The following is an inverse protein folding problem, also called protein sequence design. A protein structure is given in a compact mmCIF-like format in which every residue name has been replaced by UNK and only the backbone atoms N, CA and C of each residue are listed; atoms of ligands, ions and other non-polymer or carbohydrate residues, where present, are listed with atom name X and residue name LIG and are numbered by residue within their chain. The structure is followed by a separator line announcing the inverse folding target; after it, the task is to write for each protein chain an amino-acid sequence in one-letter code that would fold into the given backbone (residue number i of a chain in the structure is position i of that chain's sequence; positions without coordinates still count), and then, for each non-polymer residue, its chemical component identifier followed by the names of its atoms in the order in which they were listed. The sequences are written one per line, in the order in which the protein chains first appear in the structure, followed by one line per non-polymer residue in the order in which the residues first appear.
data_IF_486244702913
#
_entry.id   IF_486244702913
#
_cell.length_a   1.000
_cell.length_b   1.000
_cell.length_c   1.000
_cell.angle_alpha   90.00
_cell.angle_beta   90.00
_cell.angle_gamma   90.00
#
_symmetry.space_group_name_H-M   'P 1'
#
loop_
_entity.id
_entity.type
_entity.pdbx_description
1 polymer ?
#
# COMPACT_ATOMS: atom_id res chain seq x y z
N UNK A 1 -33.15 -18.53 -17.16
CA UNK A 1 -32.86 -16.57 -17.64
C UNK A 1 -32.30 -15.92 -16.56
N UNK A 2 -32.79 -16.01 -15.21
CA UNK A 2 -31.84 -15.43 -14.12
C UNK A 2 -30.38 -15.82 -13.85
N UNK A 3 -29.91 -17.15 -14.35
CA UNK A 3 -28.56 -17.49 -14.24
C UNK A 3 -27.93 -16.79 -15.21
N UNK A 4 -28.42 -16.72 -16.47
CA UNK A 4 -27.50 -16.47 -17.70
C UNK A 4 -27.65 -14.76 -17.77
N UNK A 5 -28.66 -13.96 -16.88
CA UNK A 5 -28.52 -12.65 -16.83
C UNK A 5 -27.62 -12.26 -15.74
N UNK A 6 -27.36 -12.93 -14.39
CA UNK A 6 -26.57 -12.85 -13.65
C UNK A 6 -24.93 -13.28 -14.45
N UNK A 7 -24.67 -14.29 -15.01
CA UNK A 7 -23.45 -15.01 -15.94
C UNK A 7 -23.09 -13.69 -16.87
N UNK A 8 -23.88 -13.03 -17.82
CA UNK A 8 -24.09 -11.72 -18.50
C UNK A 8 -23.53 -10.20 -17.63
N UNK A 9 -24.19 -10.33 -16.79
CA UNK A 9 -23.79 -9.30 -15.59
C UNK A 9 -22.51 -9.18 -14.93
N UNK A 10 -21.78 -10.09 -14.77
CA UNK A 10 -20.68 -10.36 -14.76
C UNK A 10 -19.47 -10.35 -15.71
N UNK A 11 -19.87 -10.94 -16.46
CA UNK A 11 -19.00 -10.78 -18.07
C UNK A 11 -19.22 -9.40 -18.58
N UNK A 12 -19.73 -8.78 -17.95
CA UNK A 12 -19.57 -7.27 -18.14
C UNK A 12 -19.19 -6.56 -17.49
N UNK A 13 -18.69 -6.65 -16.41
CA UNK A 13 -17.51 -6.02 -15.22
C UNK A 13 -16.57 -5.79 -16.49
N UNK A 14 -16.18 -4.61 -16.46
CA UNK A 14 -14.84 -4.05 -16.56
C UNK A 14 -13.92 -4.45 -15.73
N UNK A 15 -12.75 -4.50 -16.80
CA UNK A 15 -11.45 -4.95 -15.62
C UNK A 15 -11.16 -3.64 -15.00
N UNK A 16 -11.64 -2.10 -15.48
CA UNK A 16 -11.24 -1.24 -14.94
C UNK A 16 -12.28 -1.23 -13.71
N UNK A 17 -13.13 -2.04 -13.39
CA UNK A 17 -14.48 -2.19 -11.83
C UNK A 17 -13.57 -3.53 -11.24
N UNK A 18 -13.40 -4.28 -11.77
CA UNK A 18 -12.39 -5.65 -11.21
C UNK A 18 -10.94 -4.96 -10.34
N UNK A 19 -10.09 -3.97 -11.13
CA UNK A 19 -9.31 -3.32 -10.68
C UNK A 19 -9.58 -2.78 -9.27
N UNK A 20 -10.60 -1.30 -9.63
CA UNK A 20 -10.93 -0.84 -8.56
C UNK A 20 -10.73 -1.08 -7.25
N UNK A 21 -11.62 -2.21 -7.25
CA UNK A 21 -12.26 -3.42 -6.21
C UNK A 21 -10.80 -3.93 -5.55
N UNK A 22 -10.12 -4.33 -6.65
CA UNK A 22 -8.79 -4.75 -5.46
C UNK A 22 -7.75 -3.62 -4.70
N UNK A 23 -8.23 -2.41 -5.64
CA UNK A 23 -7.28 -1.58 -4.98
C UNK A 23 -8.20 -1.16 -3.99
N UNK A 24 -9.13 -0.86 -3.69
CA UNK A 24 -10.00 -0.36 -2.53
C UNK A 24 -9.54 -1.74 -1.53
N UNK A 25 -9.89 -2.95 -2.30
CA UNK A 25 -9.43 -3.87 -1.00
C UNK A 25 -8.31 -3.81 -0.11
N UNK A 26 -6.82 -3.56 -1.52
CA UNK A 26 -5.48 -3.29 -0.79
C UNK A 26 -5.56 -2.01 0.27
N UNK A 27 -6.16 -1.06 -0.02
CA UNK A 27 -6.04 -0.09 0.93
C UNK A 27 -6.75 -0.29 2.20
N UNK A 28 -8.18 -0.94 2.40
CA UNK A 28 -8.63 -1.31 3.60
C UNK A 28 -7.94 -2.06 4.00
N UNK A 29 -7.11 -3.30 3.88
CA UNK A 29 -6.45 -3.88 4.38
C UNK A 29 -5.28 -3.32 4.95
N UNK A 30 -4.15 -2.41 4.32
CA UNK A 30 -3.28 -1.91 4.66
C UNK A 30 -3.91 -1.21 5.71
N UNK A 31 -4.75 -0.19 6.10
CA UNK A 31 -5.34 0.61 6.94
C UNK A 31 -5.44 -0.39 8.36
N UNK A 32 -6.14 -1.18 8.53
CA UNK A 32 -6.89 -2.64 9.34
C UNK A 32 -5.30 -2.80 9.85
N UNK A 33 -4.39 -3.13 8.84
CA UNK A 33 -3.18 -3.74 9.19
C UNK A 33 -2.57 -2.81 10.27
N UNK A 34 -2.52 -1.44 9.69
CA UNK A 34 -1.82 -0.54 10.01
C UNK A 34 -2.32 -0.26 11.83
N UNK A 35 -3.37 -0.05 12.24
CA UNK A 35 -4.42 0.17 13.31
C UNK A 35 -4.20 -1.09 14.44
N UNK A 36 -3.94 -2.65 13.95
CA UNK A 36 -3.46 -3.34 14.43
C UNK A 36 -2.23 -3.25 15.19
N UNK A 37 -1.40 -3.16 14.39
CA UNK A 37 -0.27 -2.78 14.85
C UNK A 37 0.66 -1.74 15.53
N UNK A 38 -0.60 -0.50 15.69
CA UNK A 38 -0.05 0.49 16.31
C UNK A 38 -0.79 -0.21 17.86
N UNK A 39 -2.10 -0.94 18.15
CA UNK A 39 -2.38 -1.00 19.38
C UNK A 39 -1.42 -2.03 19.78
N UNK A 40 -1.21 -3.04 19.32
CA UNK A 40 0.02 -3.85 19.95
C UNK A 40 1.08 -3.55 19.94
N UNK A 41 1.72 -2.43 19.26
CA UNK A 41 2.70 -1.53 19.98
C UNK A 41 2.44 -0.72 21.28
N UNK A 42 1.61 -0.42 21.52
CA UNK A 42 1.25 0.21 22.60
C UNK A 42 1.05 -0.28 23.96
N UNK A 43 0.89 -1.69 23.74
CA UNK A 43 0.50 -2.76 24.96
C UNK A 43 2.34 -2.90 24.95
N UNK A 44 2.65 -2.86 23.99
CA UNK A 44 4.28 -3.63 24.14
C UNK A 44 5.05 -2.65 24.92
N UNK A 45 4.55 -0.99 24.15
CA UNK A 45 5.63 -0.19 25.14
C UNK A 45 5.27 -0.51 26.59
N UNK A 46 3.87 -0.48 26.73
CA UNK A 46 3.53 -0.60 28.38
C UNK A 46 4.30 -1.55 29.23
N UNK A 47 4.71 -2.86 28.49
CA UNK A 47 4.96 -4.07 29.39
C UNK A 47 6.41 -5.03 29.01
N UNK A 48 6.51 -4.11 27.80
CA UNK A 48 8.21 -4.74 26.85
C UNK A 48 8.36 -3.42 26.38
N UNK A 49 9.60 -2.36 26.86
CA UNK A 49 9.76 -1.45 26.18
C UNK A 49 10.57 -1.71 25.34
N UNK A 50 11.79 -2.54 25.85
CA UNK A 50 13.13 -2.64 24.87
C UNK A 50 12.56 -3.61 23.74
N UNK A 51 11.68 -4.71 23.85
CA UNK A 51 11.11 -5.55 23.09
C UNK A 51 10.30 -5.12 22.08
N UNK A 52 9.55 -3.92 22.49
CA UNK A 52 8.62 -3.12 21.48
C UNK A 52 9.86 -2.19 20.63
N UNK A 53 10.42 -1.42 21.28
CA UNK A 53 11.65 -0.53 20.33
C UNK A 53 12.40 -1.37 19.20
N UNK A 54 12.78 -2.84 19.76
CA UNK A 54 13.54 -3.29 19.05
C UNK A 54 12.96 -3.84 18.03
N UNK A 55 11.45 -4.45 18.23
CA UNK A 55 11.16 -5.95 17.11
C UNK A 55 10.22 -5.05 16.65
N UNK A 56 8.92 -4.21 17.42
CA UNK A 56 7.45 -3.90 17.43
C UNK A 56 7.78 -2.75 16.10
N UNK A 57 8.45 -1.71 16.65
CA UNK A 57 8.58 -0.63 15.88
C UNK A 57 8.78 -0.68 14.13
N UNK A 58 9.52 -1.57 13.69
CA UNK A 58 10.09 -1.77 12.63
C UNK A 58 8.67 -2.18 11.92
N UNK A 59 7.86 -3.47 12.46
CA UNK A 59 6.56 -3.69 11.86
C UNK A 59 5.92 -2.22 11.46
N UNK A 60 5.85 -1.38 12.49
CA UNK A 60 4.78 -0.76 12.75
C UNK A 60 5.03 0.24 11.40
N UNK A 61 6.74 0.68 11.21
CA UNK A 61 6.87 1.53 9.82
C UNK A 61 6.57 1.17 8.28
N UNK A 62 6.67 -0.35 8.62
CA UNK A 62 6.76 -1.07 7.74
C UNK A 62 4.70 -0.81 7.03
N UNK A 63 4.15 -0.94 8.26
CA UNK A 63 2.65 -1.18 7.97
C UNK A 63 2.52 0.51 7.82
N UNK A 64 2.48 1.77 8.44
CA UNK A 64 2.56 2.86 7.57
C UNK A 64 2.82 3.08 6.87
N UNK A 65 3.76 3.03 6.11
CA UNK A 65 4.26 3.07 4.98
C UNK A 65 3.47 2.52 3.71
N UNK A 66 3.38 1.29 3.88
CA UNK A 66 2.18 0.59 3.17
C UNK A 66 1.12 1.45 2.76
N UNK A 67 0.48 1.94 4.24
CA UNK A 67 -1.21 2.40 4.31
C UNK A 67 -0.59 3.75 3.40
N UNK A 68 0.15 4.54 3.45
CA UNK A 68 0.57 5.81 3.10
C UNK A 68 0.42 5.99 1.49
N UNK A 69 1.03 4.56 1.30
CA UNK A 69 0.58 3.95 -0.46
C UNK A 69 -0.44 4.00 -0.67
N UNK A 70 -0.94 3.31 0.18
CA UNK A 70 -2.94 2.78 -0.48
C UNK A 70 -4.18 4.08 0.01
N UNK A 71 -3.51 4.78 0.88
CA UNK A 71 -4.24 6.16 1.41
C UNK A 71 -4.18 7.07 0.05
N UNK A 72 -3.24 7.13 -0.62
CA UNK A 72 -3.26 8.01 -1.84
C UNK A 72 -3.63 7.34 -3.39
N UNK A 73 -3.68 6.25 -3.02
CA UNK A 73 -4.54 5.08 -4.31
C UNK A 73 -6.44 5.37 -3.97
N UNK A 74 -6.71 5.51 -2.49
CA UNK A 74 -7.60 5.26 -2.38
C UNK A 74 -8.47 6.93 -1.93
N UNK A 75 -7.48 7.70 -2.38
CA UNK A 75 -8.38 9.44 -2.29
C UNK A 75 -8.68 9.97 -3.62
N UNK A 76 -7.67 9.27 -4.72
CA UNK A 76 -7.36 9.02 -6.41
C UNK A 76 -8.93 8.31 -6.71
N UNK A 77 -9.64 7.15 -6.00
CA UNK A 77 -10.66 6.52 -6.20
C UNK A 77 -12.13 7.62 -5.94
N UNK A 78 -11.51 8.11 -4.38
CA UNK A 78 -12.49 8.87 -4.10
C UNK A 78 -13.21 10.17 -4.51
N UNK A 79 -11.69 10.70 -5.56
CA UNK A 79 -12.08 11.99 -6.38
C UNK A 79 -12.35 11.69 -7.49
N UNK A 80 -12.93 10.26 -7.98
CA UNK A 80 -13.37 9.44 -9.28
C UNK A 80 -12.31 10.09 -10.93
N UNK A 81 -10.98 9.80 -10.11
CA UNK A 81 -10.36 9.72 -11.44
C UNK A 81 -10.45 8.28 -11.84
N UNK A 82 -9.57 8.05 -13.23
CA UNK A 82 -9.69 6.97 -14.05
C UNK A 82 -8.50 5.77 -13.33
N UNK A 83 -9.14 4.67 -13.02
CA UNK A 83 -8.38 4.03 -12.37
C UNK A 83 -6.53 3.98 -13.16
N UNK A 84 -6.39 3.91 -14.38
CA UNK A 84 -5.22 4.01 -15.20
C UNK A 84 -4.47 4.87 -14.62
N UNK A 85 -4.98 6.19 -14.69
CA UNK A 85 -4.85 7.60 -14.41
C UNK A 85 -4.08 7.72 -12.91
N UNK A 86 -4.86 6.56 -12.22
CA UNK A 86 -4.26 6.84 -10.43
C UNK A 86 -2.85 5.89 -10.08
N UNK A 87 -3.35 4.47 -10.97
CA UNK A 87 -2.16 3.81 -11.31
C UNK A 87 -1.03 4.63 -11.94
N UNK A 88 -0.63 5.05 -12.84
CA UNK A 88 0.29 5.49 -13.46
C UNK A 88 1.13 6.67 -12.44
N UNK A 89 0.21 7.85 -11.42
CA UNK A 89 0.43 8.60 -10.77
C UNK A 89 0.74 8.28 -10.22
N UNK A 90 0.40 6.87 -8.98
CA UNK A 90 0.58 6.73 -7.53
C UNK A 90 1.92 5.45 -8.19
N UNK A 91 2.34 4.94 -9.32
CA UNK A 91 3.91 4.25 -9.27
C UNK A 91 4.31 5.31 -9.65
N UNK A 92 4.62 6.28 -10.24
CA UNK A 92 5.41 7.30 -10.61
C UNK A 92 5.85 7.89 -8.91
N UNK A 93 4.69 8.23 -8.07
CA UNK A 93 5.03 8.50 -6.84
C UNK A 93 5.73 7.58 -5.98
N UNK A 94 5.36 6.58 -5.86
CA UNK A 94 6.11 5.37 -5.25
C UNK A 94 7.81 5.61 -5.56
N UNK A 95 7.69 5.13 -7.12
CA UNK A 95 9.39 4.75 -7.87
C UNK A 95 9.87 6.59 -7.43
N UNK A 96 9.26 7.85 -7.14
CA UNK A 96 9.96 9.05 -6.55
C UNK A 96 11.05 8.56 -4.87
N UNK A 97 9.48 8.38 -4.43
CA UNK A 97 10.14 7.61 -2.87
C UNK A 97 10.85 6.64 -2.63
N UNK A 98 10.72 5.27 -3.56
CA UNK A 98 12.02 4.52 -3.87
C UNK A 98 13.37 4.93 -4.01
N UNK A 99 13.36 6.08 -5.01
CA UNK A 99 14.71 6.82 -4.94
C UNK A 99 15.59 7.27 -4.14
N UNK A 100 14.11 8.13 -3.68
CA UNK A 100 14.90 9.27 -2.55
C UNK A 100 15.44 8.19 -0.94
N UNK A 101 14.94 7.12 -0.96
CA UNK A 101 14.91 6.17 0.17
C UNK A 101 16.39 5.14 -0.24
N UNK A 102 16.78 4.82 -1.57
CA UNK A 102 18.24 4.49 -1.62
C UNK A 102 18.92 5.43 -2.30
N UNK A 103 18.59 6.53 -2.33
CA UNK A 103 19.27 7.58 -2.69
C UNK A 103 19.80 8.21 -0.95
N UNK A 104 19.56 7.90 -0.15
CA UNK A 104 19.44 9.19 1.07
C UNK A 104 20.97 8.86 2.07
N UNK A 105 21.81 9.99 1.55
CA UNK A 105 23.24 9.70 2.52
C UNK A 105 23.60 10.30 3.39
N UNK A 106 22.16 9.90 4.44
CA UNK A 106 22.42 10.33 5.72
C UNK A 106 23.69 9.54 6.62
N UNK A 107 24.10 10.55 7.59
CA UNK A 107 24.81 9.77 8.58
C UNK A 107 24.21 9.28 9.83
N UNK A 108 22.94 9.35 9.90
CA UNK A 108 21.96 9.16 10.96
C UNK A 108 21.69 7.64 11.29
N UNK A 109 21.98 6.87 11.70
CA UNK A 109 21.53 5.72 11.90
C UNK A 109 20.06 5.00 11.82
N UNK A 110 19.78 5.88 12.66
CA UNK A 110 18.03 5.58 12.75
C UNK A 110 17.47 6.19 11.15
N UNK A 111 17.80 7.26 10.94
CA UNK A 111 16.77 7.80 9.34
C UNK A 111 17.43 6.75 8.30
N UNK A 112 18.79 6.20 8.54
CA UNK A 112 19.28 5.23 7.37
C UNK A 112 18.55 3.55 7.55
N UNK A 113 18.46 3.71 8.92
CA UNK A 113 17.71 1.70 9.22
C UNK A 113 15.93 2.33 8.88
N UNK A 114 15.31 3.33 9.18
CA UNK A 114 13.96 3.90 8.06
C UNK A 114 13.56 3.73 7.04
N UNK A 115 14.50 4.19 6.44
CA UNK A 115 14.78 4.50 4.92
C UNK A 115 15.18 2.98 4.30
N UNK A 116 15.80 2.02 5.21
CA UNK A 116 15.79 0.77 4.46
C UNK A 116 14.34 -0.28 4.31
N UNK A 117 13.94 0.29 5.62
CA UNK A 117 12.52 -0.40 5.97
C UNK A 117 11.48 0.27 4.49
N UNK A 118 11.66 1.32 5.07
CA UNK A 118 10.34 1.95 3.47
C UNK A 118 11.08 1.41 2.45
N UNK A 119 12.00 1.91 1.82
CA UNK A 119 12.44 0.88 0.89
C UNK A 119 12.07 -0.05 0.39
N UNK A 120 11.98 -0.83 1.29
CA UNK A 120 11.80 -1.95 0.71
C UNK A 120 10.34 -2.23 1.03
N UNK A 121 9.38 -1.70 1.33
CA UNK A 121 8.05 -1.56 1.21
C UNK A 121 7.41 -0.78 0.04
N UNK A 122 8.01 -0.07 -0.25
CA UNK A 122 7.97 0.81 -1.67
C UNK A 122 8.57 -0.50 -3.03
N UNK A 123 9.30 -1.36 -3.16
CA UNK A 123 9.66 -2.17 -4.36
C UNK A 123 8.78 -2.84 -3.73
N UNK A 124 8.11 -3.81 -2.75
CA UNK A 124 7.02 -4.48 -2.62
C UNK A 124 5.55 -4.24 -2.90
N UNK A 125 5.06 -2.84 -2.95
CA UNK A 125 3.74 -2.54 -2.78
C UNK A 125 4.13 -1.84 -4.60
N UNK A 126 5.12 -1.23 -4.72
CA UNK A 126 5.10 -0.76 -6.53
C UNK A 126 5.23 -2.05 -7.55
N UNK A 127 5.52 -3.29 -7.27
CA UNK A 127 5.20 -4.41 -7.19
C UNK A 127 4.04 -4.70 -8.08
N UNK A 128 2.76 -4.35 -6.78
CA UNK A 128 1.80 -4.65 -6.72
C UNK A 128 0.74 -3.65 -7.64
N UNK A 129 1.17 -2.55 -7.70
CA UNK A 129 1.08 -1.65 -8.42
C UNK A 129 0.94 -1.54 -9.88
N UNK A 130 2.37 -2.12 -10.44
CA UNK A 130 2.67 -2.46 -11.85
C UNK A 130 1.98 -4.06 -12.21
N UNK A 131 1.42 -4.46 -11.44
CA UNK A 131 0.87 -6.05 -11.17
C UNK A 131 -0.62 -5.30 -11.87
N UNK A 132 -1.41 -4.57 -11.34
CA UNK A 132 -2.61 -4.24 -11.50
C UNK A 132 -2.63 -3.38 -13.22
N UNK A 133 -1.45 -2.48 -12.83
CA UNK A 133 -1.75 -1.73 -14.74
C UNK A 133 -1.15 -2.43 -15.68
N UNK A 134 -0.61 -4.06 -15.48
CA UNK A 134 -0.99 -4.88 -16.57
C UNK A 134 -2.16 -5.61 -16.90
N UNK A 135 -2.73 -5.67 -15.30
CA UNK A 135 -4.09 -6.37 -15.71
C UNK A 135 -4.97 -5.20 -16.57
N UNK A 136 -4.49 -4.13 -16.47
CA UNK A 136 -5.98 -3.17 -17.28
C UNK A 136 -5.45 -2.88 -18.34
N UNK A 137 -3.84 -2.87 -18.76
CA UNK A 137 -3.69 -3.32 -20.20
C UNK A 137 -3.51 -4.59 -21.16
N UNK A 138 -4.05 -5.64 -20.54
CA UNK A 138 -4.17 -6.47 -20.99
C UNK A 138 -5.19 -7.20 -21.22
#
# INVERSE_FOLDING_TARGET
MTKQTKNEARATETDEAKVERWLRRAAEYARERFDELKAELAREIKDNPVYAVEWKAKKVIDAQTTYEVWLAVERDLDEGHRVADILHENIGEVERHLEYAQGDGSTCPYQRANERVKGQVYVRELRKLRDAAQHLAG
#
